data_IF_398493789268
#
_entry.id   IF_398493789268
#
_cell.length_a   1.000
_cell.length_b   1.000
_cell.length_c   1.000
_cell.angle_alpha   90.00
_cell.angle_beta   90.00
_cell.angle_gamma   90.00
#
_symmetry.space_group_name_H-M   'P 1'
#
loop_
_entity.id
_entity.type
_entity.pdbx_description
1 polymer ?
#
# COMPACT_ATOMS: atom_id res chain seq x y z
N UNK A 1 24.85 -0.26 -2.93
CA UNK A 1 24.08 1.12 -3.35
C UNK A 1 22.61 1.03 -3.71
N UNK A 2 22.29 -0.52 -4.19
CA UNK A 2 21.10 -0.87 -4.58
C UNK A 2 19.91 -0.55 -4.16
N UNK A 3 20.01 -0.93 -2.53
CA UNK A 3 18.74 -0.90 -2.06
C UNK A 3 18.10 0.79 -1.20
N UNK A 4 19.18 1.65 -1.42
CA UNK A 4 19.79 2.74 -1.02
C UNK A 4 19.13 3.85 -2.14
N UNK A 5 19.34 3.42 -3.14
CA UNK A 5 18.83 4.47 -4.49
C UNK A 5 17.41 3.66 -4.93
N UNK A 6 16.79 2.97 -4.65
CA UNK A 6 15.31 2.49 -4.75
C UNK A 6 14.67 3.13 -3.32
N UNK A 7 15.43 3.13 -1.66
CA UNK A 7 14.60 3.89 -1.02
C UNK A 7 14.55 5.65 -1.40
N UNK A 8 15.09 5.84 -1.93
CA UNK A 8 15.44 7.48 -2.52
C UNK A 8 14.43 7.72 -3.44
N UNK A 9 14.53 6.95 -4.21
CA UNK A 9 13.57 6.95 -5.64
C UNK A 9 11.99 7.15 -4.98
N UNK A 10 11.27 6.23 -4.29
CA UNK A 10 10.31 6.24 -3.82
C UNK A 10 9.77 7.37 -2.51
N UNK A 11 10.86 7.69 -2.17
CA UNK A 11 11.04 8.70 -0.63
C UNK A 11 10.99 10.27 -1.36
N UNK A 12 11.39 10.72 -2.85
CA UNK A 12 11.42 11.97 -3.54
C UNK A 12 10.18 11.52 -4.84
N UNK A 13 9.34 10.50 -4.78
CA UNK A 13 8.56 10.00 -5.76
C UNK A 13 9.42 10.29 -7.67
N UNK A 14 10.14 9.79 -7.38
CA UNK A 14 11.33 10.06 -8.68
C UNK A 14 10.91 8.41 -9.43
N UNK A 15 10.84 8.95 -11.29
CA UNK A 15 11.10 7.69 -11.60
C UNK A 15 12.41 7.33 -12.07
N UNK A 16 12.50 6.13 -12.92
CA UNK A 16 13.90 5.73 -12.93
C UNK A 16 14.79 6.79 -14.02
N UNK A 17 14.56 7.67 -14.80
CA UNK A 17 15.46 8.40 -15.81
C UNK A 17 15.71 9.86 -14.46
N UNK A 18 14.33 10.09 -13.93
CA UNK A 18 14.90 11.24 -13.17
C UNK A 18 15.56 10.87 -11.64
N UNK A 19 15.82 9.33 -11.01
CA UNK A 19 16.78 8.89 -10.35
C UNK A 19 18.45 8.82 -11.11
N UNK A 20 18.34 8.69 -12.34
CA UNK A 20 19.66 8.64 -12.97
C UNK A 20 19.91 9.72 -13.17
N UNK A 21 19.53 10.95 -13.06
CA UNK A 21 19.49 12.44 -13.22
C UNK A 21 19.96 13.03 -11.96
N UNK A 22 18.84 12.37 -11.17
CA UNK A 22 19.52 13.14 -9.55
C UNK A 22 20.58 12.81 -8.86
N UNK A 23 21.01 10.91 -9.11
CA UNK A 23 22.10 10.38 -8.53
C UNK A 23 23.60 11.47 -9.65
N UNK A 24 23.35 11.81 -10.88
CA UNK A 24 24.38 12.28 -11.86
C UNK A 24 24.98 14.01 -11.09
N UNK A 25 23.58 14.62 -10.58
CA UNK A 25 24.05 16.10 -10.25
C UNK A 25 23.68 16.40 -8.24
N UNK A 26 23.46 15.49 -7.54
CA UNK A 26 23.14 15.51 -6.21
C UNK A 26 24.14 14.92 -5.64
N UNK A 27 25.48 15.51 -4.96
CA UNK A 27 26.47 14.93 -4.18
C UNK A 27 25.55 14.36 -2.95
N UNK A 28 24.72 14.85 -2.39
CA UNK A 28 23.82 14.35 -1.18
C UNK A 28 23.60 12.89 -1.29
N UNK A 29 22.71 13.10 -2.54
CA UNK A 29 22.28 11.03 -2.92
C UNK A 29 23.17 10.57 -3.48
N UNK A 30 24.88 10.58 -3.94
CA UNK A 30 25.79 9.93 -4.42
C UNK A 30 26.27 9.77 -3.12
N UNK A 31 26.44 10.78 -1.85
CA UNK A 31 26.64 10.17 -1.01
C UNK A 31 25.67 9.15 0.21
N UNK A 32 24.94 9.15 -0.22
CA UNK A 32 23.33 8.57 0.56
C UNK A 32 23.68 6.79 0.16
N UNK A 33 23.92 6.67 -0.79
CA UNK A 33 23.92 5.96 -1.95
C UNK A 33 25.30 4.93 -1.92
N UNK A 34 26.44 5.64 -1.32
CA UNK A 34 27.52 4.98 -1.28
C UNK A 34 28.48 5.28 -2.28
N UNK A 35 28.28 6.45 -3.40
CA UNK A 35 28.68 6.37 -4.23
C UNK A 35 29.71 7.81 -3.84
N UNK A 36 31.14 7.67 -4.42
CA UNK A 36 32.18 8.61 -4.45
C UNK A 36 31.19 9.84 -5.89
N UNK A 37 32.16 11.05 -5.57
CA UNK A 37 31.79 12.02 -5.99
C UNK A 37 32.52 12.00 -7.79
N UNK A 38 33.14 11.59 -7.90
CA UNK A 38 34.18 11.27 -9.05
C UNK A 38 33.33 9.53 -9.65
N UNK A 39 32.84 8.74 -8.77
CA UNK A 39 32.55 7.68 -9.38
C UNK A 39 31.22 7.57 -10.14
N UNK A 40 30.83 6.64 -11.46
CA UNK A 40 29.97 7.05 -12.47
C UNK A 40 28.78 6.66 -11.83
N UNK A 41 27.71 7.24 -12.37
CA UNK A 41 26.61 7.04 -11.76
C UNK A 41 25.84 6.03 -12.89
N UNK A 42 24.74 5.03 -11.67
CA UNK A 42 24.48 3.99 -12.90
C UNK A 42 23.32 4.99 -13.75
N UNK A 43 22.92 4.08 -14.80
CA UNK A 43 21.67 4.41 -15.66
C UNK A 43 20.65 3.93 -15.56
N UNK A 44 19.56 4.81 -16.05
CA UNK A 44 17.74 4.22 -15.52
C UNK A 44 17.69 3.12 -15.70
N UNK A 45 18.59 2.03 -16.73
CA UNK A 45 18.00 0.67 -16.54
C UNK A 45 18.19 -0.20 -15.39
N UNK A 46 19.36 0.01 -14.52
CA UNK A 46 19.81 -0.77 -13.37
C UNK A 46 18.57 -0.28 -12.39
N UNK A 47 17.96 0.56 -12.40
CA UNK A 47 16.98 1.16 -11.42
C UNK A 47 16.13 -0.52 -11.91
N UNK A 48 15.32 -1.08 -13.02
CA UNK A 48 14.61 -1.95 -13.19
C UNK A 48 15.46 -3.29 -13.06
N UNK A 49 16.59 -3.42 -13.48
CA UNK A 49 17.83 -4.48 -13.13
C UNK A 49 17.45 -5.28 -11.49
N UNK A 50 18.08 -3.72 -10.56
CA UNK A 50 18.05 -4.12 -9.35
C UNK A 50 16.67 -4.37 -8.76
N UNK A 51 15.80 -3.82 -9.01
CA UNK A 51 13.91 -4.52 -8.50
C UNK A 51 13.83 -5.58 -8.89
N UNK A 52 14.57 -6.12 -10.47
CA UNK A 52 14.13 -7.84 -10.35
C UNK A 52 15.06 -8.56 -9.91
N UNK A 53 16.40 -8.85 -9.27
CA UNK A 53 16.81 -9.37 -8.74
C UNK A 53 16.69 -9.38 -7.19
N UNK A 54 15.99 -7.80 -6.90
CA UNK A 54 15.57 -8.35 -5.52
C UNK A 54 14.35 -8.76 -5.22
N UNK A 55 13.41 -8.76 -6.31
CA UNK A 55 12.26 -9.69 -6.19
C UNK A 55 11.39 -9.13 -4.92
N UNK A 56 10.27 -9.03 -5.16
CA UNK A 56 9.06 -8.79 -3.96
C UNK A 56 9.31 -9.30 -2.71
N UNK A 57 9.33 -10.58 -2.45
CA UNK A 57 9.78 -11.36 -1.18
C UNK A 57 10.71 -10.69 -0.22
N UNK A 58 11.65 -10.38 -1.30
CA UNK A 58 13.11 -9.58 -0.09
C UNK A 58 12.68 -8.39 0.29
N UNK A 59 12.00 -7.77 -0.52
CA UNK A 59 11.32 -6.26 0.09
C UNK A 59 10.15 -6.55 0.72
N UNK A 60 9.42 -7.38 1.15
CA UNK A 60 8.78 -7.39 2.17
C UNK A 60 9.30 -8.06 3.02
N UNK A 61 10.84 -8.63 3.27
CA UNK A 61 11.01 -9.00 4.01
C UNK A 61 11.83 -7.68 5.18
N UNK A 62 12.57 -6.88 4.30
CA UNK A 62 12.75 -5.55 4.36
C UNK A 62 11.66 -4.82 5.22
N UNK A 63 10.82 -4.62 5.14
CA UNK A 63 9.49 -4.34 5.95
C UNK A 63 9.26 -4.92 7.23
N UNK A 64 9.01 -5.83 7.24
CA UNK A 64 8.90 -6.78 8.52
C UNK A 64 10.17 -6.81 9.77
N UNK A 65 11.50 -6.76 8.75
CA UNK A 65 12.97 -6.40 9.60
C UNK A 65 12.58 -4.99 10.50
N UNK A 66 12.41 -3.62 9.51
CA UNK A 66 11.95 -2.54 10.04
C UNK A 66 11.07 -2.50 11.24
N UNK A 67 9.57 -3.36 11.10
CA UNK A 67 8.71 -3.57 12.12
C UNK A 67 9.07 -4.44 13.34
N UNK A 68 10.28 -5.28 12.96
CA UNK A 68 10.32 -5.91 14.55
C UNK A 68 11.50 -5.40 15.12
N UNK A 69 12.40 -4.37 14.50
CA UNK A 69 12.84 -3.35 15.10
C UNK A 69 12.29 -2.16 16.03
N UNK A 70 11.18 -1.81 15.19
CA UNK A 70 10.15 -0.76 15.74
C UNK A 70 9.68 -1.07 17.43
N UNK A 71 9.27 -2.61 16.85
CA UNK A 71 9.09 -3.43 18.33
C UNK A 71 9.54 -3.58 19.27
N UNK A 72 10.58 -4.09 19.23
CA UNK A 72 12.43 -4.17 19.91
C UNK A 72 11.80 -3.00 20.88
N UNK A 73 11.96 -1.73 19.96
CA UNK A 73 12.40 -0.03 21.05
C UNK A 73 10.79 -0.05 21.61
N UNK A 74 10.00 -0.80 21.66
CA UNK A 74 8.40 -0.35 22.22
C UNK A 74 7.88 0.92 21.57
N UNK A 75 8.06 0.85 20.33
CA UNK A 75 7.67 1.86 19.29
C UNK A 75 6.10 1.53 19.20
N UNK A 76 5.93 -0.66 18.81
CA UNK A 76 4.87 -1.06 18.62
C UNK A 76 4.42 -1.69 19.32
N UNK A 77 3.57 -1.32 19.70
CA UNK A 77 2.43 -2.29 20.72
C UNK A 77 1.81 -3.26 20.79
N UNK A 78 1.17 -3.73 19.53
CA UNK A 78 0.42 -4.92 18.79
C UNK A 78 -1.03 -5.22 20.01
N UNK A 79 -1.33 -3.87 20.20
CA UNK A 79 -2.54 -4.20 20.77
C UNK A 79 -3.78 -3.59 20.25
N UNK A 80 -3.80 -2.63 19.45
CA UNK A 80 -4.61 -1.97 18.45
C UNK A 80 -4.63 -2.17 16.75
N UNK A 81 -5.09 -2.09 16.37
CA UNK A 81 -4.52 -2.43 14.17
C UNK A 81 -6.10 -1.69 13.99
N UNK A 82 -5.77 -0.78 12.62
CA UNK A 82 -6.84 -0.33 11.73
C UNK A 82 -6.19 -0.67 10.90
N UNK A 83 -7.48 -1.39 9.91
CA UNK A 83 -7.22 -2.28 8.55
C UNK A 83 -8.30 -1.28 7.74
N UNK A 84 -7.93 -1.39 6.66
CA UNK A 84 -8.55 -0.61 5.17
C UNK A 84 -7.92 -0.95 4.31
N UNK A 85 -8.97 -0.33 3.15
CA UNK A 85 -8.35 -0.77 1.13
C UNK A 85 -8.26 0.65 0.50
N UNK A 86 -7.34 0.47 0.30
CA UNK A 86 -7.15 1.83 -1.13
C UNK A 86 -7.07 1.13 -2.40
N UNK A 87 -7.73 1.82 -3.26
CA UNK A 87 -7.26 2.21 -4.62
C UNK A 87 -6.12 2.35 -5.28
N UNK A 88 -5.52 1.50 -6.00
CA UNK A 88 -4.38 1.52 -6.71
C UNK A 88 -5.02 1.29 -8.44
N UNK A 89 -4.61 2.92 -9.41
CA UNK A 89 -5.19 2.78 -10.76
C UNK A 89 -3.87 2.56 -11.54
N UNK A 90 -4.17 1.92 -12.53
CA UNK A 90 -3.74 1.63 -13.52
C UNK A 90 -4.15 2.27 -14.73
N UNK A 91 -3.11 2.68 -15.45
CA UNK A 91 -3.46 3.86 -16.49
C UNK A 91 -4.14 3.02 -17.77
N UNK A 92 -5.40 3.75 -17.63
CA UNK A 92 -6.35 2.90 -18.29
C UNK A 92 -5.78 2.48 -19.91
N UNK A 93 -6.26 1.22 -20.02
CA UNK A 93 -6.43 0.89 -21.49
C UNK A 93 -6.52 1.62 -22.23
N UNK A 94 -5.55 2.06 -23.32
CA UNK A 94 -5.55 2.86 -24.22
C UNK A 94 -6.91 3.06 -25.50
N UNK A 95 -7.70 3.76 -26.05
CA UNK A 95 -8.07 3.68 -27.08
C UNK A 95 -8.36 3.14 -27.70
N UNK A 96 -6.80 1.98 -28.46
CA UNK A 96 -6.47 1.01 -28.98
C UNK A 96 -7.09 -0.22 -28.92
N UNK A 97 -6.87 -0.20 -27.32
CA UNK A 97 -7.21 -1.80 -26.61
C UNK A 97 -8.73 -1.63 -26.37
N UNK A 98 -9.87 -0.97 -26.12
CA UNK A 98 -10.92 -0.54 -26.62
C UNK A 98 -11.15 -0.53 -28.03
N UNK A 99 -10.62 -0.43 -28.77
CA UNK A 99 -11.11 -0.16 -30.19
C UNK A 99 -10.91 -1.66 -30.92
N UNK A 100 -9.77 -2.54 -30.26
CA UNK A 100 -9.68 -3.95 -30.84
C UNK A 100 -10.57 -4.80 -30.47
N UNK A 101 -11.05 -4.77 -28.76
CA UNK A 101 -11.98 -5.14 -28.46
C UNK A 101 -13.34 -5.08 -29.38
N UNK A 102 -13.90 -3.99 -29.30
CA UNK A 102 -14.80 -3.50 -30.26
C UNK A 102 -14.90 -4.26 -32.14
N UNK A 103 -13.57 -3.75 -32.33
CA UNK A 103 -13.23 -4.65 -33.65
C UNK A 103 -13.58 -6.07 -33.92
N UNK A 104 -13.02 -6.67 -32.64
CA UNK A 104 -13.48 -8.26 -32.29
C UNK A 104 -15.05 -8.61 -31.67
N UNK A 105 -16.20 -7.63 -31.75
CA UNK A 105 -17.39 -8.31 -31.56
C UNK A 105 -17.48 -7.39 -29.94
N UNK A 106 -16.83 -7.37 -29.34
CA UNK A 106 -17.15 -6.95 -27.72
C UNK A 106 -17.49 -5.81 -27.22
N UNK A 107 -18.96 -5.41 -26.45
CA UNK A 107 -19.28 -4.08 -26.63
C UNK A 107 -18.55 -3.78 -26.03
N UNK A 108 -17.46 -3.63 -24.58
CA UNK A 108 -17.07 -3.01 -23.63
C UNK A 108 -15.87 -4.07 -23.36
N UNK A 109 -15.23 -3.40 -22.63
CA UNK A 109 -13.88 -3.57 -21.87
C UNK A 109 -14.29 -3.91 -20.56
N UNK A 110 -13.92 -5.47 -20.12
CA UNK A 110 -14.66 -5.73 -18.78
C UNK A 110 -14.07 -6.96 -18.41
N UNK A 111 -14.21 -7.22 -16.73
CA UNK A 111 -13.44 -8.04 -16.37
C UNK A 111 -13.25 -9.52 -17.15
N UNK A 112 -13.97 -10.13 -17.60
CA UNK A 112 -14.25 -11.29 -18.52
C UNK A 112 -12.94 -11.50 -19.87
N UNK A 113 -12.43 -9.92 -20.47
CA UNK A 113 -12.06 -9.69 -21.66
C UNK A 113 -10.78 -9.11 -21.53
N UNK A 114 -10.67 -8.67 -20.17
CA UNK A 114 -9.44 -7.94 -20.26
C UNK A 114 -8.41 -8.67 -20.19
N UNK A 115 -8.05 -9.90 -20.00
CA UNK A 115 -6.83 -10.43 -20.05
C UNK A 115 -6.45 -10.81 -21.43
N UNK A 116 -7.12 -10.75 -22.29
CA UNK A 116 -7.28 -10.62 -23.91
C UNK A 116 -6.88 -9.65 -24.22
N UNK A 117 -7.13 -8.33 -24.16
CA UNK A 117 -7.16 -7.08 -24.89
C UNK A 117 -6.25 -5.92 -23.69
N UNK A 118 -6.65 -6.24 -22.46
CA UNK A 118 -5.56 -5.09 -21.32
C UNK A 118 -3.92 -5.16 -21.96
N UNK A 119 -3.49 -4.01 -21.65
CA UNK A 119 -1.69 -4.13 -21.60
C UNK A 119 -1.41 -4.61 -20.29
N UNK A 120 -2.51 -4.32 -19.39
CA UNK A 120 -2.50 -5.02 -17.69
C UNK A 120 -3.36 -6.46 -17.48
N UNK A 121 -2.58 -7.24 -17.96
CA UNK A 121 -3.30 -8.81 -18.21
C UNK A 121 -4.19 -9.06 -16.44
N UNK A 122 -3.16 -8.18 -15.43
CA UNK A 122 -3.96 -9.10 -13.83
C UNK A 122 -4.56 -8.05 -13.34
N UNK A 123 -4.72 -6.77 -13.57
CA UNK A 123 -5.28 -5.74 -13.54
C UNK A 123 -7.07 -5.96 -13.69
N UNK A 124 -7.75 -5.54 -12.82
CA UNK A 124 -9.34 -5.64 -12.87
C UNK A 124 -10.10 -4.70 -12.66
N UNK A 125 -11.30 -4.43 -13.11
CA UNK A 125 -12.44 -3.24 -13.16
C UNK A 125 -12.82 -3.54 -11.73
N UNK A 126 -12.71 -2.95 -10.09
CA UNK A 126 -13.32 -2.66 -9.21
C UNK A 126 -14.60 -1.14 -8.88
N UNK A 127 -14.94 -1.52 -8.23
CA UNK A 127 -16.44 -0.67 -7.73
C UNK A 127 -16.34 -0.38 -6.43
N UNK A 128 -16.51 0.81 -5.98
CA UNK A 128 -16.64 1.68 -4.88
C UNK A 128 -17.84 2.10 -4.72
N UNK A 129 -18.94 1.51 -3.87
CA UNK A 129 -20.23 2.00 -3.51
C UNK A 129 -21.12 1.32 -5.41
N UNK A 130 -21.57 2.27 -6.00
CA UNK A 130 -22.59 1.73 -7.12
C UNK A 130 -22.17 2.69 -8.67
N UNK A 131 -21.29 3.89 -8.35
CA UNK A 131 -20.56 4.58 -9.50
C UNK A 131 -19.42 4.78 -9.67
N UNK A 132 -18.54 4.61 -8.45
CA UNK A 132 -17.33 5.26 -8.52
C UNK A 132 -16.72 3.67 -9.01
N UNK A 133 -16.29 3.69 -10.30
CA UNK A 133 -15.34 2.35 -10.97
C UNK A 133 -13.94 3.24 -11.13
N UNK A 134 -13.31 2.16 -11.24
CA UNK A 134 -11.58 2.31 -11.41
C UNK A 134 -10.99 0.95 -11.79
N UNK A 135 -9.75 0.53 -13.28
CA UNK A 135 -9.36 -0.44 -13.59
C UNK A 135 -7.67 -0.32 -12.79
N UNK A 136 -7.37 -1.60 -12.38
CA UNK A 136 -5.84 -1.64 -11.40
C UNK A 136 -6.51 -2.63 -10.49
N UNK A 137 -6.20 -2.66 -9.71
CA UNK A 137 -5.82 -2.93 -8.50
C UNK A 137 -6.39 -2.42 -6.98
N UNK A 138 -6.10 -3.21 -5.79
CA UNK A 138 -6.70 -2.46 -4.66
C UNK A 138 -5.54 -3.05 -3.82
N UNK A 139 -4.87 -2.33 -2.92
CA UNK A 139 -3.95 -2.42 -1.33
C UNK A 139 -4.60 -2.57 -0.64
N UNK A 140 -4.30 -3.59 0.46
CA UNK A 140 -4.93 -3.64 2.04
C UNK A 140 -3.94 -3.68 2.84
N UNK A 141 -4.33 -2.66 3.66
CA UNK A 141 -3.20 -2.32 4.85
C UNK A 141 -3.47 -2.42 5.93
N UNK A 142 -2.68 -2.69 7.04
CA UNK A 142 -3.05 -3.14 8.89
C UNK A 142 -1.81 -1.90 8.54
N UNK A 143 -2.30 -1.18 10.20
CA UNK A 143 -1.42 0.01 10.39
C UNK A 143 -1.71 -0.26 12.07
N UNK A 144 -0.68 -0.31 12.95
CA UNK A 144 -0.59 -0.15 14.11
C UNK A 144 -1.01 1.16 14.92
N UNK A 145 -2.28 1.04 15.62
CA UNK A 145 -3.09 2.41 16.01
C UNK A 145 -1.83 2.83 17.01
N UNK A 146 -1.40 2.65 17.62
CA UNK A 146 -0.37 2.82 18.59
C UNK A 146 0.63 4.23 18.10
N UNK A 147 1.45 3.28 17.05
CA UNK A 147 2.67 4.11 16.41
C UNK A 147 2.09 5.08 14.95
N UNK A 148 1.36 4.31 14.45
CA UNK A 148 0.97 4.60 13.63
C UNK A 148 1.47 4.00 12.02
N UNK A 149 2.79 3.51 12.26
CA UNK A 149 3.01 2.16 11.17
C UNK A 149 2.75 1.44 10.72
N UNK A 150 2.73 1.02 9.36
CA UNK A 150 2.44 0.07 8.15
C UNK A 150 3.04 -1.09 8.57
N UNK A 151 2.04 -2.11 8.90
CA UNK A 151 2.43 -3.35 10.16
C UNK A 151 2.69 -4.40 8.11
N UNK A 152 1.76 -4.49 8.13
CA UNK A 152 1.32 -5.50 6.48
C UNK A 152 0.66 -4.62 5.41
N UNK A 153 1.55 -4.74 4.09
CA UNK A 153 0.40 -4.37 3.25
C UNK A 153 0.48 -5.64 1.36
N UNK A 154 -0.93 -5.43 1.40
CA UNK A 154 -1.28 -6.67 0.44
C UNK A 154 -1.64 -5.87 -0.99
N UNK A 155 -1.49 -6.32 -2.25
CA UNK A 155 -2.21 -5.87 -3.89
C UNK A 155 -2.86 -7.04 -4.15
N UNK A 156 -3.95 -6.94 -4.69
CA UNK A 156 -4.60 -7.73 -5.24
C UNK A 156 -5.44 -7.10 -6.39
N UNK A 157 -5.68 -8.21 -7.29
CA UNK A 157 -6.57 -7.18 -7.76
C UNK A 157 -7.84 -6.11 -7.94
N UNK A 158 -8.72 -5.06 -8.39
CA UNK A 158 -9.56 -4.41 -7.95
C UNK A 158 -10.90 -4.71 -7.58
N UNK A 159 -11.14 -5.90 -8.34
CA UNK A 159 -12.06 -6.57 -8.17
C UNK A 159 -12.33 -7.99 -7.07
N UNK A 160 -11.21 -7.97 -5.94
CA UNK A 160 -11.39 -8.85 -4.86
C UNK A 160 -11.89 -7.86 -4.09
N UNK A 161 -12.82 -8.79 -2.91
CA UNK A 161 -13.24 -7.47 -2.12
C UNK A 161 -12.12 -7.85 -0.71
N UNK A 162 -12.53 -6.99 0.01
CA UNK A 162 -11.69 -6.22 0.72
C UNK A 162 -11.67 -7.14 2.19
N UNK A 163 -12.92 -8.15 1.99
CA UNK A 163 -12.70 -9.19 3.51
C UNK A 163 -12.18 -10.08 3.11
N UNK A 164 -11.41 -10.85 1.59
CA UNK A 164 -10.40 -11.61 1.39
C UNK A 164 -9.59 -10.85 1.32
N UNK A 165 -9.32 -9.44 1.10
CA UNK A 165 -8.02 -9.05 1.52
C UNK A 165 -7.19 -8.80 2.92
N UNK A 166 -8.60 -8.68 3.77
CA UNK A 166 -8.08 -9.19 5.01
C UNK A 166 -7.43 -10.60 5.71
N UNK A 167 -7.57 -11.71 4.63
CA UNK A 167 -6.78 -12.71 5.06
C UNK A 167 -5.39 -12.55 5.10
N UNK A 168 -4.59 -11.38 4.05
CA UNK A 168 -3.43 -11.28 4.08
C UNK A 168 -2.80 -9.90 5.07
N UNK A 169 -3.75 -9.85 5.53
CA UNK A 169 -2.76 -8.04 6.35
C UNK A 169 -3.74 -8.20 7.83
N UNK A 170 -4.43 -9.10 8.28
CA UNK A 170 -4.83 -9.25 9.93
C UNK A 170 -3.74 -9.58 10.65
N UNK A 171 -3.88 -8.91 11.55
CA UNK A 171 -2.71 -9.24 12.30
C UNK A 171 -3.24 -10.40 13.54
N UNK A 172 -2.01 -10.56 14.39
CA UNK A 172 -2.58 -11.73 14.93
C UNK A 172 -3.02 -11.39 16.88
N UNK A 173 -4.01 -11.41 17.51
CA UNK A 173 -4.37 -11.63 18.93
C UNK A 173 -4.44 -9.91 19.08
N UNK A 174 -4.94 -9.47 18.21
CA UNK A 174 -5.24 -7.39 18.23
C UNK A 174 -7.02 -7.14 18.87
N UNK A 175 -6.96 -5.99 18.45
CA UNK A 175 -8.24 -5.75 18.17
C UNK A 175 -8.41 -4.97 17.25
N UNK A 176 -8.72 -5.35 16.27
CA UNK A 176 -8.98 -4.68 14.57
C UNK A 176 -9.89 -3.96 14.72
N UNK A 177 -9.69 -2.39 14.27
CA UNK A 177 -10.58 -1.46 13.89
C UNK A 177 -10.70 -1.32 12.33
N UNK A 178 -11.90 -1.37 11.89
CA UNK A 178 -12.32 -1.44 10.24
C UNK A 178 -13.87 -0.69 10.16
N UNK A 179 -13.73 -0.71 8.53
CA UNK A 179 -15.19 0.17 7.97
C UNK A 179 -16.16 -1.19 8.48
N UNK A 180 -17.14 -0.48 7.92
CA UNK A 180 -18.73 -1.50 7.73
C UNK A 180 -18.69 -2.50 6.88
N UNK A 181 -17.47 -2.77 6.13
CA UNK A 181 -17.24 -3.38 5.21
C UNK A 181 -17.00 -4.83 5.76
N UNK A 182 -15.94 -4.54 6.75
CA UNK A 182 -15.41 -5.69 7.30
C UNK A 182 -16.44 -6.41 8.29
N UNK A 183 -17.64 -5.31 8.67
CA UNK A 183 -18.32 -6.25 9.37
C UNK A 183 -19.30 -7.03 8.18
N UNK A 184 -18.86 -8.48 8.70
CA UNK A 184 -19.18 -9.60 7.95
C UNK A 184 -19.35 -10.90 8.58
N UNK A 185 -19.82 -12.05 8.46
CA UNK A 185 -19.33 -12.79 9.00
C UNK A 185 -18.07 -13.83 8.68
N UNK A 186 -17.70 -13.51 6.92
CA UNK A 186 -16.42 -13.58 6.27
C UNK A 186 -15.30 -13.28 7.34
N UNK A 187 -15.60 -12.03 7.24
CA UNK A 187 -14.18 -10.86 8.05
C UNK A 187 -14.00 -11.60 9.50
N UNK A 188 -15.30 -11.95 10.21
CA UNK A 188 -15.18 -12.25 11.51
C UNK A 188 -14.60 -13.40 12.10
N UNK A 189 -14.89 -14.54 10.79
CA UNK A 189 -14.56 -16.16 10.85
C UNK A 189 -12.35 -15.78 10.61
N UNK A 190 -12.15 -15.25 10.05
CA UNK A 190 -10.95 -14.65 9.63
C UNK A 190 -10.18 -14.00 10.87
N UNK A 191 -10.82 -13.04 11.80
CA UNK A 191 -9.89 -12.56 12.42
C UNK A 191 -9.92 -13.52 14.04
N UNK A 192 -11.32 -14.24 14.00
CA UNK A 192 -11.19 -15.75 15.20
C UNK A 192 -10.32 -16.64 14.71
N UNK A 193 -10.10 -16.40 13.47
CA UNK A 193 -8.88 -18.09 13.24
C UNK A 193 -7.55 -17.25 13.89
N UNK A 194 -7.51 -15.65 14.03
CA UNK A 194 -6.50 -15.06 14.16
C UNK A 194 -6.11 -14.74 15.64
N UNK A 195 -6.95 -14.89 16.49
CA UNK A 195 -7.08 -14.69 17.94
C UNK A 195 -7.80 -13.41 17.96
N UNK A 196 -8.34 -12.48 17.04
CA UNK A 196 -8.81 -11.20 16.96
C UNK A 196 -9.66 -10.88 17.47
N UNK A 197 -10.46 -9.52 17.81
CA UNK A 197 -11.36 -9.32 18.32
C UNK A 197 -11.71 -7.72 16.95
N UNK A 198 -12.94 -7.57 16.94
CA UNK A 198 -13.93 -7.06 15.74
C UNK A 198 -13.65 -5.56 16.77
N UNK A 199 -14.01 -4.73 16.29
CA UNK A 199 -13.58 -3.50 16.38
C UNK A 199 -14.54 -2.56 15.09
N UNK A 200 -15.12 -3.43 14.01
CA UNK A 200 -15.54 -2.88 12.85
C UNK A 200 -17.01 -2.36 12.86
N UNK A 201 -17.27 -1.30 12.38
CA UNK A 201 -18.46 -0.49 12.48
C UNK A 201 -19.68 -1.46 11.91
N UNK A 202 -20.56 -1.44 12.64
CA UNK A 202 -21.33 -2.17 12.35
C UNK A 202 -22.47 -1.89 11.06
N UNK A 203 -23.04 -2.79 9.88
CA UNK A 203 -23.72 -2.15 8.89
C UNK A 203 -25.28 -1.45 9.80
N UNK A 204 -26.02 -0.87 8.38
CA UNK A 204 -27.20 0.22 9.01
C UNK A 204 -28.06 -1.03 8.94
N UNK A 205 -28.50 -1.90 8.24
CA UNK A 205 -29.45 -3.00 8.79
C UNK A 205 -29.13 -4.18 9.84
N UNK A 206 -27.87 -3.79 10.43
CA UNK A 206 -27.62 -4.54 11.94
C UNK A 206 -28.84 -4.09 13.02
N UNK A 207 -29.34 -5.06 13.61
CA UNK A 207 -30.69 -4.88 15.00
C UNK A 207 -29.72 -4.13 15.96
N UNK A 208 -28.52 -4.49 16.64
CA UNK A 208 -28.08 -4.31 17.98
C UNK A 208 -26.61 -3.02 17.30
N UNK A 209 -27.60 -2.14 16.36
CA UNK A 209 -26.58 -0.52 15.96
C UNK A 209 -26.47 0.28 16.88
N UNK A 210 -25.38 0.25 17.94
CA UNK A 210 -25.19 1.64 18.68
C UNK A 210 -24.87 2.93 17.68
N UNK A 211 -25.30 3.68 17.80
CA UNK A 211 -24.81 4.79 16.77
C UNK A 211 -23.96 5.73 18.12
N UNK A 212 -23.46 5.79 18.97
CA UNK A 212 -22.39 6.27 19.78
C UNK A 212 -21.02 5.67 19.54
N UNK A 213 -21.20 4.50 19.33
CA UNK A 213 -20.55 3.36 19.60
C UNK A 213 -19.71 3.34 18.37
N UNK A 214 -20.59 3.66 17.22
CA UNK A 214 -19.87 3.53 15.70
C UNK A 214 -19.58 4.96 15.62
N UNK A 215 -20.08 5.94 16.52
CA UNK A 215 -19.22 7.51 16.29
C UNK A 215 -18.48 7.64 16.90
N UNK A 216 -18.31 6.74 17.97
CA UNK A 216 -16.81 6.28 18.45
C UNK A 216 -16.01 6.16 17.83
N UNK A 217 -15.79 4.80 17.47
CA UNK A 217 -14.72 3.94 16.14
C UNK A 217 -15.01 4.80 15.18
N UNK A 218 -15.64 5.80 14.44
CA UNK A 218 -15.45 6.77 13.19
C UNK A 218 -14.58 7.69 13.72
N UNK A 219 -14.37 8.48 15.02
CA UNK A 219 -13.42 9.32 15.66
C UNK A 219 -12.09 8.89 15.88
N UNK A 220 -12.44 7.48 15.95
CA UNK A 220 -11.16 6.25 16.60
C UNK A 220 -10.13 6.20 15.08
N UNK A 221 -10.76 6.05 14.06
CA UNK A 221 -10.25 5.49 12.82
C UNK A 221 -9.65 6.22 12.32
N UNK A 222 -10.51 7.45 12.12
CA UNK A 222 -9.89 9.30 11.43
C UNK A 222 -8.29 9.15 10.97
N UNK A 223 -7.49 9.30 12.66
CA UNK A 223 -6.41 9.65 12.35
C UNK A 223 -5.38 8.46 11.59
N UNK A 224 -5.86 7.60 11.11
CA UNK A 224 -5.24 6.49 10.44
C UNK A 224 -5.51 6.57 9.00
N UNK A 225 -6.79 6.90 8.63
CA UNK A 225 -6.97 7.52 7.21
C UNK A 225 -5.90 8.08 6.59
N UNK A 226 -5.45 9.14 6.84
CA UNK A 226 -4.19 9.74 6.53
C UNK A 226 -3.34 9.17 5.46
N UNK A 227 -2.82 7.47 6.14
CA UNK A 227 -2.01 6.77 5.63
C UNK A 227 -2.16 6.52 4.37
N UNK A 228 -3.42 6.34 4.37
CA UNK A 228 -3.66 6.07 2.89
C UNK A 228 -3.44 7.18 1.82
N UNK A 229 -3.73 8.55 1.78
CA UNK A 229 -3.31 9.86 1.75
C UNK A 229 -2.17 9.98 1.34
N UNK A 230 -1.20 9.31 1.87
CA UNK A 230 0.71 9.79 1.88
C UNK A 230 0.78 8.14 0.93
N UNK A 231 0.31 7.38 0.25
CA UNK A 231 0.31 6.43 -0.61
C UNK A 231 -0.29 6.92 -1.68
N UNK A 232 0.40 6.33 -3.00
CA UNK A 232 0.41 6.41 -4.27
C UNK A 232 -1.10 5.86 -4.91
N UNK A 233 -2.14 6.68 -5.04
CA UNK A 233 -3.14 5.90 -5.83
C UNK A 233 -3.41 6.04 -7.15
N UNK A 234 -1.86 5.72 -8.27
CA UNK A 234 -1.57 5.41 -9.52
C UNK A 234 -0.02 4.28 -9.17
N UNK A 235 -0.53 3.02 -10.02
CA UNK A 235 0.57 1.94 -10.31
C UNK A 235 1.70 2.69 -11.18
N UNK A 236 3.09 2.13 -10.53
CA UNK A 236 4.24 2.84 -11.25
C UNK A 236 4.42 2.04 -12.57
N UNK A 237 3.88 0.58 -12.33
CA UNK A 237 4.86 -0.66 -12.62
C UNK A 237 2.85 -1.49 -13.21
N UNK A 238 3.30 -2.13 -14.58
CA UNK A 238 2.32 -2.86 -14.54
C UNK A 238 2.61 -4.54 -13.98
N UNK A 239 1.77 -5.39 -13.95
CA UNK A 239 1.56 -6.15 -13.38
C UNK A 239 1.67 -6.77 -11.71
N UNK A 240 0.74 -7.31 -11.18
CA UNK A 240 0.44 -7.68 -9.93
C UNK A 240 2.18 -6.94 -8.76
N UNK A 241 2.70 -8.50 -9.06
CA UNK A 241 4.07 -8.34 -8.67
C UNK A 241 4.91 -7.30 -8.46
N UNK A 242 4.75 -6.31 -9.26
CA UNK A 242 5.46 -5.27 -9.88
C UNK A 242 4.88 -3.96 -8.70
N UNK A 243 3.57 -3.99 -9.13
CA UNK A 243 2.50 -3.10 -7.99
C UNK A 243 2.43 -3.27 -6.42
N UNK A 244 2.53 -5.17 -6.45
CA UNK A 244 3.17 -5.77 -4.48
C UNK A 244 4.23 -4.63 -4.40
N UNK A 245 5.35 -4.99 -5.06
CA UNK A 245 6.96 -3.94 -4.74
C UNK A 245 6.63 -2.72 -4.32
N UNK A 246 5.88 -2.20 -5.17
CA UNK A 246 5.31 -0.45 -5.57
C UNK A 246 5.21 -0.33 -3.59
N UNK A 247 4.17 -0.88 -3.74
CA UNK A 247 3.32 -0.90 -2.04
C UNK A 247 4.21 -1.22 -0.88
N UNK A 248 5.23 -2.38 -1.18
CA UNK A 248 6.30 -2.42 -0.13
C UNK A 248 7.28 -1.22 0.19
N UNK A 249 7.72 -0.79 -1.17
CA UNK A 249 8.50 0.60 -1.06
C UNK A 249 7.95 1.88 -0.24
N UNK A 250 6.52 1.93 -0.89
CA UNK A 250 5.67 3.15 -0.54
C UNK A 250 5.35 3.02 1.38
N UNK A 251 4.99 1.50 1.93
CA UNK A 251 5.36 1.20 3.44
C UNK A 251 6.93 1.41 3.82
N UNK A 252 7.53 1.15 3.74
CA UNK A 252 8.75 1.00 3.70
C UNK A 252 9.04 2.82 4.12
N UNK A 253 9.12 3.05 3.42
CA UNK A 253 9.38 4.61 2.71
C UNK A 253 8.16 5.62 4.35
N UNK A 254 7.15 5.52 4.04
CA UNK A 254 6.59 5.79 5.39
C UNK A 254 6.57 5.57 6.62
N UNK A 255 7.21 4.28 6.79
CA UNK A 255 7.63 3.82 8.13
C UNK A 255 8.84 4.72 8.44
N UNK A 256 9.77 4.83 7.71
CA UNK A 256 11.11 5.28 7.86
C UNK A 256 10.89 6.96 8.21
N UNK A 257 9.77 7.37 7.32
CA UNK A 257 9.84 9.31 7.27
C UNK A 257 9.33 8.92 8.86
N UNK A 258 7.86 8.58 9.52
CA UNK A 258 7.43 8.10 10.66
C UNK A 258 8.20 7.99 11.94
N UNK A 259 9.45 7.15 11.96
CA UNK A 259 10.13 6.48 12.66
C UNK A 259 11.09 7.79 13.08
N UNK A 260 11.62 8.26 11.88
CA UNK A 260 12.22 9.84 12.48
C UNK A 260 11.66 10.42 13.28
N UNK A 261 10.59 10.85 12.76
CA UNK A 261 9.61 11.89 13.76
C UNK A 261 9.16 11.68 15.23
N UNK A 262 9.57 10.24 15.09
CA UNK A 262 9.04 9.48 16.32
C UNK A 262 10.57 9.52 17.08
N UNK A 263 11.32 9.75 16.80
CA UNK A 263 12.70 9.84 17.42
C UNK A 263 13.08 10.78 17.34
N UNK A 264 12.95 11.87 16.59
CA UNK A 264 13.46 13.31 16.56
C UNK A 264 12.62 14.19 18.24
N UNK A 265 13.88 14.58 19.37
CA UNK A 265 13.48 15.50 20.38
C UNK A 265 12.38 16.34 19.89
N UNK A 266 10.97 16.46 20.56
CA UNK A 266 9.85 17.74 19.88
C UNK A 266 10.65 18.75 19.83
N UNK A 267 10.95 19.55 18.71
CA UNK A 267 10.79 20.62 18.33
C UNK A 267 10.46 21.96 19.45
N UNK A 268 11.12 22.40 20.52
CA UNK A 268 11.13 23.46 21.36
C UNK A 268 10.36 24.32 20.35
N UNK A 269 8.88 24.66 20.30
CA UNK A 269 8.13 25.98 19.80
C UNK A 269 8.19 27.14 20.98
N UNK A 270 9.37 27.48 20.60
CA UNK A 270 9.51 28.80 21.83
C UNK A 270 9.00 29.63 21.46
N UNK A 271 7.87 29.85 23.00
CA UNK A 271 6.79 30.27 22.82
C UNK A 271 6.96 32.49 22.68
#
# INVERSE_FOLDING_TARGET
MGIRSLFLQFYYDLSDREMEERLRYDIGLKWFCGLSIDEETPDHTYFCRIRKALGTERIGKVLRKINRQAEKKGLMRKVFSFVDSGEIKVKETRWAERDKAIKEGEESLNNRNVEKYSADKEARFGCKGKKKFWFGYKRHVSVDMGSGLIREVRVTPANVTDQVGLEYVCPDGEMVFADKQYCCKKAQTIMEKRGCHSGAILKNNMVNKDKEKDSWLTKVRAPFEMVFSKMSKRARYRGMVKVQMQAFWEAIVFNVKRLIVMGSPPLFVAA
#
